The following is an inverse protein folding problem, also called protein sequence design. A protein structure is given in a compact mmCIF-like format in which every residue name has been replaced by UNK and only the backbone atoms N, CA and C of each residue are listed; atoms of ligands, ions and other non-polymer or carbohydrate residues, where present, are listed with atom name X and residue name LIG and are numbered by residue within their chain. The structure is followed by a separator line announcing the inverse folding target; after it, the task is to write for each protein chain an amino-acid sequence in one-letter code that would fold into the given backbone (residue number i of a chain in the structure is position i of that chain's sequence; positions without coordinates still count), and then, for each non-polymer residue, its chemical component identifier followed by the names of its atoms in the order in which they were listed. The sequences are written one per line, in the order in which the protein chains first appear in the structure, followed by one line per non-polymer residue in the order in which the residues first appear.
data_IF_524943535481
#
_entry.id   IF_524943535481
#
_cell.length_a   1.000
_cell.length_b   1.000
_cell.length_c   1.000
_cell.angle_alpha   90.00
_cell.angle_beta   90.00
_cell.angle_gamma   90.00
#
_symmetry.space_group_name_H-M   'P 1'
#
loop_
_entity.id
_entity.type
_entity.pdbx_description
1 polymer ?
#
# COMPACT_ATOMS: atom_id res chain seq x y z
N UNK A 1 9.90 65.85 48.98
CA UNK A 1 10.83 65.49 48.88
C UNK A 1 9.47 63.54 49.12
N UNK A 2 10.49 62.62 48.25
CA UNK A 2 9.48 61.45 47.77
C UNK A 2 8.41 61.61 47.81
N UNK A 3 7.31 60.50 46.40
CA UNK A 3 7.72 59.77 46.10
C UNK A 3 7.92 59.92 44.68
N UNK A 4 8.61 58.83 43.77
CA UNK A 4 7.90 57.82 42.42
C UNK A 4 8.83 56.93 42.61
N UNK A 5 9.10 56.16 44.14
CA UNK A 5 9.49 54.82 43.39
C UNK A 5 8.98 53.60 43.68
N UNK A 6 7.46 53.90 43.75
CA UNK A 6 6.44 52.68 43.88
C UNK A 6 5.65 51.96 42.42
N UNK A 7 5.69 52.83 41.61
CA UNK A 7 5.86 52.65 40.44
C UNK A 7 6.39 52.21 39.22
N UNK A 8 7.97 52.30 39.88
CA UNK A 8 8.92 51.58 38.51
C UNK A 8 9.40 50.28 39.27
N UNK A 9 9.44 49.98 40.53
CA UNK A 9 9.14 48.86 41.09
C UNK A 9 7.97 47.25 40.66
N UNK A 10 7.09 48.13 40.57
CA UNK A 10 5.95 47.29 40.03
C UNK A 10 5.76 46.96 38.41
N UNK A 11 6.49 47.81 37.81
CA UNK A 11 6.56 47.64 36.34
C UNK A 11 7.52 46.80 35.70
N UNK A 12 8.76 46.47 36.56
CA UNK A 12 10.21 45.65 36.85
C UNK A 12 9.51 44.51 36.99
N UNK A 13 8.66 44.12 38.11
CA UNK A 13 8.07 43.23 38.72
C UNK A 13 7.31 42.47 37.63
N UNK A 14 6.61 42.99 37.08
CA UNK A 14 5.81 42.72 35.70
C UNK A 14 6.17 42.23 33.98
N UNK A 15 7.51 42.67 34.03
CA UNK A 15 7.99 42.33 33.21
C UNK A 15 9.09 40.93 33.26
N UNK A 16 9.76 41.01 34.54
CA UNK A 16 10.15 39.99 35.11
C UNK A 16 9.42 38.68 35.05
N UNK A 17 8.31 39.07 35.03
CA UNK A 17 7.00 37.84 35.93
C UNK A 17 6.72 37.31 34.72
N UNK A 18 6.67 37.90 32.92
CA UNK A 18 6.32 37.92 32.00
C UNK A 18 7.25 37.08 31.05
N UNK A 19 8.62 37.46 31.53
CA UNK A 19 9.70 36.82 31.13
C UNK A 19 10.20 35.53 31.34
N UNK A 20 9.99 35.08 32.53
CA UNK A 20 9.73 33.90 33.08
C UNK A 20 8.94 32.99 33.00
N UNK A 21 7.66 33.35 32.91
CA UNK A 21 6.81 32.55 31.91
C UNK A 21 6.67 32.58 30.32
N UNK A 22 7.73 33.23 29.52
CA UNK A 22 8.28 32.74 28.15
C UNK A 22 9.15 31.89 28.58
N UNK A 23 10.02 31.87 30.01
CA UNK A 23 11.22 31.00 29.87
C UNK A 23 11.00 29.77 30.12
N UNK A 24 9.35 29.38 30.37
CA UNK A 24 8.83 28.08 30.60
C UNK A 24 8.28 27.07 29.40
N UNK A 25 7.86 27.90 28.43
CA UNK A 25 7.29 27.07 27.20
C UNK A 25 8.64 26.21 26.88
N UNK A 26 8.94 25.09 27.79
CA UNK A 26 9.74 23.89 27.14
C UNK A 26 9.18 23.43 25.77
N UNK A 27 9.53 23.63 24.94
CA UNK A 27 8.92 23.00 23.79
C UNK A 27 8.69 21.19 23.67
N UNK A 28 7.19 20.85 24.49
CA UNK A 28 7.62 19.39 24.48
C UNK A 28 7.85 18.86 23.21
N UNK A 29 8.98 18.06 23.00
CA UNK A 29 9.10 17.15 22.16
C UNK A 29 7.97 16.72 21.01
N UNK A 30 8.29 17.44 19.74
CA UNK A 30 6.94 17.34 18.85
C UNK A 30 7.25 15.64 18.51
N UNK A 31 6.37 14.70 19.08
CA UNK A 31 6.37 13.65 18.69
C UNK A 31 6.35 13.14 17.16
N UNK A 32 7.48 13.29 16.63
CA UNK A 32 7.21 12.71 15.14
C UNK A 32 5.68 11.94 14.48
N UNK A 33 4.94 12.54 13.87
CA UNK A 33 3.68 12.22 13.74
C UNK A 33 4.27 11.12 13.45
N UNK A 34 4.38 9.76 13.77
CA UNK A 34 3.98 8.42 12.81
C UNK A 34 3.15 8.08 12.13
N UNK A 35 3.49 8.52 10.72
CA UNK A 35 3.01 8.13 9.76
C UNK A 35 2.34 6.92 9.67
N UNK A 36 0.83 6.97 9.87
CA UNK A 36 -0.29 5.72 9.72
C UNK A 36 0.51 4.75 8.43
N UNK A 37 0.71 3.67 8.42
CA UNK A 37 1.18 2.57 7.89
C UNK A 37 0.05 1.68 7.82
N UNK A 38 0.16 1.00 6.08
CA UNK A 38 -1.14 -0.07 5.82
C UNK A 38 -0.25 -1.73 6.01
N UNK A 39 1.00 -1.40 6.66
CA UNK A 39 1.19 -2.83 6.51
C UNK A 39 2.09 -3.23 8.20
N UNK A 40 2.30 -4.05 8.73
CA UNK A 40 2.54 -4.63 10.28
C UNK A 40 4.38 -4.71 9.66
N UNK A 41 5.45 -3.55 10.47
CA UNK A 41 7.02 -3.69 10.33
C UNK A 41 7.05 -5.37 11.23
N UNK A 42 7.78 -6.55 10.61
CA UNK A 42 8.31 -7.58 10.95
C UNK A 42 9.89 -7.67 11.11
N UNK A 43 10.26 -8.51 11.28
CA UNK A 43 11.86 -8.78 12.02
C UNK A 43 12.44 -8.55 10.46
N UNK A 44 13.20 -8.40 10.10
CA UNK A 44 14.31 -8.21 9.14
C UNK A 44 15.31 -9.88 9.03
N UNK A 45 15.18 -10.18 9.44
CA UNK A 45 16.22 -11.48 9.78
C UNK A 45 16.04 -12.63 8.85
N UNK A 46 16.88 -12.39 8.13
CA UNK A 46 16.58 -13.57 7.21
C UNK A 46 16.88 -15.07 7.18
N UNK A 47 16.48 -16.20 6.79
CA UNK A 47 17.14 -17.59 7.12
C UNK A 47 18.10 -17.46 6.20
N UNK A 48 19.51 -18.51 6.38
CA UNK A 48 20.43 -18.93 5.34
C UNK A 48 20.65 -19.06 4.13
N UNK A 49 18.78 -19.14 3.30
CA UNK A 49 18.40 -19.69 2.26
C UNK A 49 18.46 -18.49 1.64
N UNK A 50 17.26 -17.80 1.85
CA UNK A 50 17.09 -16.24 1.60
C UNK A 50 18.28 -15.75 1.85
N UNK A 51 18.68 -15.60 2.70
CA UNK A 51 20.28 -14.70 3.27
C UNK A 51 20.75 -14.71 1.78
N UNK A 52 21.02 -15.99 1.15
CA UNK A 52 21.76 -16.47 -0.16
C UNK A 52 21.16 -15.68 -1.14
N UNK A 53 19.95 -15.81 -1.18
CA UNK A 53 18.86 -15.17 -2.60
C UNK A 53 19.10 -13.75 -2.71
N UNK A 54 19.48 -12.89 -1.56
CA UNK A 54 19.27 -11.55 -1.33
C UNK A 54 20.89 -11.36 -1.88
N UNK A 55 21.41 -12.03 -1.45
CA UNK A 55 23.25 -11.72 -1.44
C UNK A 55 23.34 -11.93 -3.45
N UNK A 56 22.74 -13.12 -3.74
CA UNK A 56 22.63 -13.44 -5.13
C UNK A 56 22.20 -12.46 -6.29
N UNK A 57 20.99 -11.91 -5.91
CA UNK A 57 20.22 -11.16 -6.63
C UNK A 57 19.89 -9.65 -6.79
N UNK A 58 20.05 -9.10 -5.63
CA UNK A 58 20.00 -7.97 -5.08
C UNK A 58 19.99 -6.88 -6.03
N UNK A 59 21.26 -7.08 -6.81
CA UNK A 59 22.24 -6.48 -7.58
C UNK A 59 21.36 -6.80 -9.30
N UNK A 60 20.59 -7.40 -9.13
CA UNK A 60 20.23 -7.63 -10.87
C UNK A 60 18.27 -6.84 -10.33
N UNK A 61 17.76 -7.18 -9.35
CA UNK A 61 16.11 -7.23 -9.42
C UNK A 61 15.67 -5.94 -8.55
N UNK A 62 16.54 -5.81 -7.33
CA UNK A 62 16.33 -4.83 -6.48
C UNK A 62 16.72 -3.27 -7.21
N UNK A 63 15.54 -2.61 -7.24
CA UNK A 63 15.56 -0.83 -7.39
C UNK A 63 16.19 0.24 -6.40
N UNK A 64 17.06 0.75 -6.89
CA UNK A 64 18.10 1.77 -5.56
C UNK A 64 16.52 2.43 -5.59
N UNK A 65 15.77 2.77 -5.07
CA UNK A 65 14.84 4.02 -5.35
C UNK A 65 14.11 4.66 -3.95
N UNK A 66 14.77 3.89 -3.31
CA UNK A 66 14.41 4.10 -1.39
C UNK A 66 15.46 5.39 -1.01
N UNK A 67 14.90 5.67 0.03
CA UNK A 67 15.21 7.17 0.48
C UNK A 67 16.46 6.52 1.37
N UNK A 68 16.88 5.46 1.65
CA UNK A 68 18.02 4.89 2.52
C UNK A 68 17.55 3.47 2.66
N UNK A 69 18.41 2.79 3.37
CA UNK A 69 17.87 1.10 4.38
C UNK A 69 17.04 0.79 5.34
N UNK A 70 16.36 2.20 5.85
CA UNK A 70 15.93 2.12 6.85
C UNK A 70 14.26 3.09 6.56
N UNK A 71 14.12 3.51 5.75
CA UNK A 71 13.00 4.50 5.36
C UNK A 71 12.27 4.02 3.84
N UNK A 72 11.04 3.49 4.04
CA UNK A 72 10.20 2.90 3.29
C UNK A 72 9.82 3.87 2.22
N UNK A 73 10.19 5.38 2.01
CA UNK A 73 9.84 6.44 1.17
C UNK A 73 11.10 6.34 0.09
N UNK A 74 10.34 7.00 -0.78
CA UNK A 74 11.21 6.88 -1.92
C UNK A 74 12.26 7.92 -2.14
N UNK A 75 13.47 8.08 -2.93
CA UNK A 75 14.36 8.66 -2.85
C UNK A 75 14.17 9.82 -3.15
N UNK A 76 14.56 11.05 -2.73
CA UNK A 76 14.00 12.62 -3.18
C UNK A 76 14.41 13.19 -5.19
N UNK A 77 13.66 13.42 -5.61
CA UNK A 77 14.07 13.36 -6.64
C UNK A 77 13.72 12.55 -7.80
N UNK A 78 13.31 11.27 -7.73
CA UNK A 78 13.04 10.01 -7.83
C UNK A 78 11.24 10.39 -8.79
N UNK A 79 11.28 10.06 -10.17
CA UNK A 79 10.19 10.03 -10.40
C UNK A 79 9.96 8.30 -11.39
N UNK A 80 8.49 7.78 -11.25
CA UNK A 80 8.49 6.54 -11.80
C UNK A 80 8.23 7.13 -13.21
N UNK A 81 8.92 7.55 -14.25
CA UNK A 81 8.09 7.74 -15.65
C UNK A 81 8.44 6.35 -16.66
N UNK A 82 7.90 6.92 -17.87
CA UNK A 82 8.54 5.91 -19.33
C UNK A 82 9.44 5.67 -19.20
N UNK A 83 10.18 6.66 -19.53
CA UNK A 83 12.29 6.79 -19.49
C UNK A 83 12.43 6.17 -18.91
N UNK A 84 12.25 6.01 -17.55
CA UNK A 84 13.00 5.23 -16.04
C UNK A 84 12.29 3.65 -16.47
N UNK A 85 10.87 3.58 -16.80
CA UNK A 85 10.79 2.13 -17.42
C UNK A 85 11.85 1.60 -18.50
N UNK A 86 12.05 2.16 -19.31
CA UNK A 86 12.86 1.94 -20.75
C UNK A 86 14.12 1.67 -20.50
N UNK A 87 14.75 2.68 -19.39
CA UNK A 87 15.93 2.08 -18.90
C UNK A 87 16.30 1.04 -18.03
N UNK A 88 15.02 0.57 -17.29
CA UNK A 88 15.48 -0.18 -16.09
C UNK A 88 15.11 -1.86 -16.66
N UNK A 89 14.41 -1.64 -17.86
CA UNK A 89 13.99 -2.85 -18.49
C UNK A 89 14.68 -3.10 -20.10
N UNK A 90 14.84 -2.25 -20.14
CA UNK A 90 15.42 -2.12 -21.74
C UNK A 90 14.45 -2.46 -23.14
N UNK A 91 12.99 -1.45 -22.80
CA UNK A 91 12.14 -1.60 -23.15
C UNK A 91 10.91 -0.88 -22.85
N UNK A 92 10.10 -0.75 -24.07
CA UNK A 92 8.67 0.00 -23.77
C UNK A 92 7.27 -1.00 -23.13
N UNK A 93 7.58 -2.08 -23.00
CA UNK A 93 6.54 -2.97 -22.28
C UNK A 93 5.94 -2.38 -21.42
N UNK A 94 4.40 -2.73 -21.37
CA UNK A 94 3.60 -2.34 -20.52
C UNK A 94 3.78 -2.77 -18.99
N UNK A 95 3.60 -1.50 -18.10
CA UNK A 95 4.25 -1.98 -16.52
C UNK A 95 3.00 -2.52 -15.84
N UNK A 96 3.02 -3.18 -14.61
CA UNK A 96 1.84 -3.71 -14.11
C UNK A 96 2.83 -3.57 -12.69
N UNK A 97 1.86 -2.78 -11.77
CA UNK A 97 2.50 -3.15 -10.14
C UNK A 97 1.87 -3.94 -9.39
N UNK A 98 2.30 -4.85 -8.41
CA UNK A 98 1.70 -5.71 -7.37
C UNK A 98 2.04 -5.48 -5.95
N UNK A 99 1.46 -4.24 -5.66
CA UNK A 99 1.37 -4.09 -4.00
C UNK A 99 1.51 -5.24 -3.21
N UNK A 100 2.03 -5.05 -1.98
CA UNK A 100 2.38 -6.46 -1.43
C UNK A 100 2.51 -7.77 -1.58
N UNK A 101 3.26 -7.88 -2.31
CA UNK A 101 3.32 -9.07 -3.08
C UNK A 101 3.80 -10.25 -2.06
N UNK A 102 4.17 -9.81 -1.14
CA UNK A 102 4.42 -11.07 0.07
C UNK A 102 5.62 -12.08 -0.19
N UNK A 103 4.92 -13.02 -0.80
CA UNK A 103 6.10 -14.13 -0.97
C UNK A 103 6.68 -13.97 -2.32
N UNK A 104 5.91 -13.29 -3.94
CA UNK A 104 6.53 -13.55 -5.11
C UNK A 104 5.50 -14.22 -5.79
N UNK A 105 4.62 -15.24 -4.86
CA UNK A 105 4.15 -16.40 -6.03
C UNK A 105 3.76 -15.65 -7.31
N UNK A 106 2.60 -14.60 -7.07
CA UNK A 106 1.72 -14.40 -7.71
C UNK A 106 2.62 -13.67 -8.91
N UNK A 107 3.16 -12.05 -8.68
CA UNK A 107 3.93 -11.70 -9.41
C UNK A 107 5.17 -12.06 -10.35
N UNK A 108 5.86 -13.40 -10.06
CA UNK A 108 6.60 -14.19 -10.61
C UNK A 108 5.95 -15.00 -11.53
N UNK A 109 4.81 -15.55 -11.30
CA UNK A 109 4.16 -16.72 -12.32
C UNK A 109 3.78 -15.94 -13.34
N UNK A 110 3.47 -14.49 -13.01
CA UNK A 110 3.06 -13.49 -14.32
C UNK A 110 4.05 -13.43 -15.13
N UNK A 111 5.20 -12.83 -14.49
CA UNK A 111 5.98 -12.35 -15.38
C UNK A 111 6.98 -13.69 -16.21
N UNK A 112 6.62 -14.85 -15.67
CA UNK A 112 7.24 -15.85 -16.79
C UNK A 112 6.21 -16.03 -17.76
N UNK A 113 5.05 -16.16 -17.19
CA UNK A 113 4.09 -16.42 -18.22
C UNK A 113 3.86 -15.50 -19.69
N UNK A 114 4.32 -14.56 -19.17
CA UNK A 114 4.27 -12.55 -19.84
C UNK A 114 5.63 -11.87 -20.22
N UNK A 115 5.82 -12.79 -21.15
CA UNK A 115 7.50 -12.12 -20.97
C UNK A 115 7.52 -10.39 -22.07
N UNK A 116 6.42 -10.70 -22.98
CA UNK A 116 6.00 -9.22 -23.03
C UNK A 116 5.29 -8.01 -22.17
N UNK A 117 5.56 -8.12 -21.03
CA UNK A 117 4.91 -7.35 -19.80
C UNK A 117 6.00 -7.28 -19.04
N UNK A 118 6.08 -5.92 -18.31
CA UNK A 118 6.88 -5.66 -17.06
C UNK A 118 6.32 -5.73 -15.95
N UNK A 119 6.75 -5.77 -15.00
CA UNK A 119 5.95 -6.19 -13.41
C UNK A 119 7.11 -5.59 -12.43
N UNK A 120 6.70 -4.79 -11.27
CA UNK A 120 7.32 -4.31 -10.34
C UNK A 120 6.65 -4.83 -9.24
N UNK A 121 6.94 -5.59 -8.13
CA UNK A 121 7.05 -6.18 -7.04
C UNK A 121 7.27 -5.19 -5.89
N UNK A 122 6.39 -4.60 -5.70
CA UNK A 122 6.12 -4.03 -4.29
C UNK A 122 5.71 -4.29 -3.21
N UNK A 123 7.30 -4.76 -2.11
CA UNK A 123 7.02 -5.98 -0.92
C UNK A 123 7.83 -4.36 -0.07
N UNK A 124 7.57 -4.75 1.15
CA UNK A 124 8.41 -3.86 2.08
C UNK A 124 8.77 -4.70 3.45
N UNK A 125 8.62 -5.80 3.43
CA UNK A 125 9.11 -7.13 4.15
C UNK A 125 10.76 -7.89 3.40
N UNK A 126 11.77 -7.64 4.52
CA UNK A 126 13.03 -8.18 3.49
C UNK A 126 12.48 -9.92 3.27
N UNK A 127 12.22 -10.90 4.28
CA UNK A 127 11.61 -12.21 3.86
C UNK A 127 10.68 -12.04 2.75
N UNK A 128 9.97 -11.61 2.03
CA UNK A 128 9.24 -11.36 1.21
C UNK A 128 10.07 -10.92 -0.06
N UNK A 129 11.05 -9.96 0.37
CA UNK A 129 11.21 -9.40 -1.01
C UNK A 129 12.28 -10.75 -1.39
N UNK A 130 13.29 -11.11 -0.40
CA UNK A 130 14.25 -12.13 -0.39
C UNK A 130 13.81 -13.63 -1.14
N UNK A 131 12.51 -13.76 -0.58
CA UNK A 131 11.63 -14.62 -1.93
C UNK A 131 11.25 -14.88 -3.09
N UNK A 132 11.28 -13.03 -3.16
CA UNK A 132 10.69 -12.75 -4.59
C UNK A 132 12.01 -13.13 -5.52
N UNK A 133 13.10 -12.41 -4.96
CA UNK A 133 14.37 -12.41 -5.19
C UNK A 133 14.96 -14.23 -5.62
N UNK A 134 14.69 -14.78 -4.63
CA UNK A 134 15.11 -16.07 -5.51
C UNK A 134 14.22 -16.69 -6.32
N UNK A 135 12.78 -16.89 -6.77
CA UNK A 135 12.13 -17.31 -7.22
C UNK A 135 12.14 -16.94 -8.91
N UNK A 136 12.48 -15.10 -8.81
CA UNK A 136 12.77 -14.73 -10.06
C UNK A 136 14.00 -15.25 -10.24
N UNK A 137 14.88 -15.24 -9.08
CA UNK A 137 16.40 -15.33 -10.00
C UNK A 137 16.49 -17.02 -10.34
N UNK A 138 16.01 -17.80 -10.30
CA UNK A 138 15.78 -19.56 -10.14
C UNK A 138 15.19 -19.50 -11.63
N UNK A 139 14.51 -18.57 -11.88
CA UNK A 139 13.85 -18.65 -13.58
C UNK A 139 14.49 -17.36 -14.52
N UNK A 140 15.47 -17.00 -14.13
CA UNK A 140 16.47 -15.96 -14.72
C UNK A 140 15.55 -14.96 -15.39
N UNK A 141 13.93 -14.58 -14.71
CA UNK A 141 13.19 -13.18 -15.27
C UNK A 141 13.60 -12.39 -15.97
N UNK A 142 13.57 -11.77 -16.56
CA UNK A 142 14.19 -10.31 -16.81
C UNK A 142 12.95 -9.32 -16.86
N UNK A 143 12.12 -9.55 -16.51
CA UNK A 143 10.93 -8.83 -16.74
C UNK A 143 10.50 -8.08 -15.76
N UNK A 144 10.80 -8.76 -14.98
CA UNK A 144 10.48 -8.55 -12.84
C UNK A 144 11.81 -7.30 -12.66
N UNK A 145 11.76 -6.70 -11.86
CA UNK A 145 12.43 -5.92 -10.87
C UNK A 145 11.25 -5.85 -9.81
N UNK A 146 12.16 -5.18 -8.42
CA UNK A 146 11.65 -5.15 -7.33
C UNK A 146 11.76 -3.83 -6.66
N UNK A 147 10.38 -3.30 -5.55
CA UNK A 147 10.94 -2.04 -5.03
C UNK A 147 10.87 -2.26 -3.64
N UNK A 148 11.65 -1.61 -2.41
CA UNK A 148 10.95 -2.14 -1.15
C UNK A 148 10.82 -0.16 -0.72
N UNK A 149 9.16 -0.03 -1.37
CA UNK A 149 9.22 0.77 -0.59
C UNK A 149 7.73 0.84 -0.39
N UNK A 150 7.10 1.99 0.53
CA UNK A 150 5.49 2.39 0.81
C UNK A 150 5.17 2.65 -0.79
N UNK A 151 3.83 1.85 -1.28
CA UNK A 151 3.19 1.94 -2.08
C UNK A 151 2.80 3.23 -2.55
N UNK A 152 2.55 3.71 -1.35
CA UNK A 152 1.61 4.90 -1.36
C UNK A 152 2.30 6.05 -1.33
N UNK A 153 3.67 5.97 -0.91
CA UNK A 153 5.49 6.81 -1.77
C UNK A 153 5.21 6.33 -2.96
N UNK A 154 5.61 5.36 -3.68
CA UNK A 154 5.93 5.07 -4.92
C UNK A 154 5.00 5.88 -5.74
N UNK A 155 3.69 5.81 -5.75
CA UNK A 155 2.37 6.55 -6.58
C UNK A 155 2.61 7.84 -6.70
N UNK A 156 2.88 8.26 -5.41
CA UNK A 156 2.82 9.68 -5.18
C UNK A 156 3.72 10.31 -6.38
N UNK A 157 4.85 9.40 -6.88
CA UNK A 157 5.86 10.01 -7.67
C UNK A 157 6.22 9.56 -9.03
N UNK A 158 4.92 8.45 -9.01
CA UNK A 158 4.43 7.89 -10.65
C UNK A 158 4.27 9.28 -11.34
N UNK A 159 4.42 9.37 -12.69
CA UNK A 159 3.80 9.91 -13.55
C UNK A 159 2.73 9.86 -13.95
N UNK A 160 2.02 10.73 -15.20
CA UNK A 160 0.33 10.26 -14.72
C UNK A 160 0.65 8.96 -16.48
N UNK A 161 -0.55 8.29 -16.64
CA UNK A 161 -0.65 7.24 -17.46
C UNK A 161 0.49 6.50 -18.01
N UNK A 162 1.84 6.09 -16.68
CA UNK A 162 3.00 5.47 -17.15
C UNK A 162 1.92 3.95 -16.67
N UNK A 163 1.16 3.51 -15.74
CA UNK A 163 1.14 1.72 -15.20
C UNK A 163 -0.28 1.34 -16.22
N UNK A 164 0.04 0.23 -16.55
CA UNK A 164 -0.91 -0.28 -17.24
C UNK A 164 -2.52 -1.44 -16.10
N UNK A 165 -1.46 -1.91 -15.23
CA UNK A 165 -2.57 -2.54 -14.48
C UNK A 165 -1.49 -2.44 -12.78
N UNK A 166 -2.38 -2.43 -12.15
CA UNK A 166 -2.25 -2.25 -10.36
C UNK A 166 -2.85 -3.70 -9.79
N UNK A 167 -2.43 -4.62 -9.24
CA UNK A 167 -3.21 -6.01 -8.17
C UNK A 167 -2.50 -5.35 -6.89
N UNK A 168 -3.91 -5.50 -6.10
CA UNK A 168 -3.54 -5.49 -4.42
C UNK A 168 -4.14 -6.91 -3.97
N UNK A 169 -3.75 -7.69 -3.51
CA UNK A 169 -4.18 -9.12 -3.44
C UNK A 169 -4.26 -10.07 -2.11
N UNK A 170 -4.84 -9.95 -1.07
CA UNK A 170 -4.98 -10.22 0.41
C UNK A 170 -4.18 -9.19 1.10
N UNK A 171 -4.41 -7.69 1.23
CA UNK A 171 -3.54 -6.96 1.97
C UNK A 171 -3.97 -6.69 3.55
N UNK A 172 -2.99 -6.45 4.55
CA UNK A 172 -3.61 -6.60 5.86
C UNK A 172 -4.62 -6.18 6.04
N UNK A 173 -5.90 -6.85 6.57
CA UNK A 173 -7.25 -6.45 6.70
C UNK A 173 -7.49 -5.74 7.48
N UNK A 174 -6.75 -5.74 9.09
CA UNK A 174 -7.03 -4.14 10.10
C UNK A 174 -7.84 -4.19 10.56
N UNK A 175 -8.10 -5.78 11.46
CA UNK A 175 -9.96 -6.17 11.75
C UNK A 175 -10.74 -5.00 12.99
N UNK A 176 -9.82 -4.05 13.34
CA UNK A 176 -10.29 -3.70 14.43
C UNK A 176 -10.75 -2.35 13.74
N UNK A 177 -11.99 -1.63 14.00
CA UNK A 177 -12.37 -0.46 13.02
C UNK A 177 -11.34 1.13 13.60
N UNK A 178 -11.01 0.62 14.56
CA UNK A 178 -10.01 2.31 15.06
C UNK A 178 -8.14 2.31 13.75
N UNK A 179 -8.39 0.92 13.15
CA UNK A 179 -7.35 0.46 12.64
C UNK A 179 -7.77 0.86 10.84
N UNK A 180 -8.66 1.41 10.47
CA UNK A 180 -9.18 1.01 8.88
C UNK A 180 -8.38 2.23 8.31
N UNK A 181 -8.15 2.94 8.56
CA UNK A 181 -7.32 4.07 8.39
C UNK A 181 -6.11 3.45 7.77
N UNK A 182 -5.41 2.17 8.40
CA UNK A 182 -4.55 1.46 7.82
C UNK A 182 -4.65 0.80 6.82
N UNK A 183 -6.14 0.14 6.15
CA UNK A 183 -5.88 -0.70 4.72
C UNK A 183 -5.82 0.45 3.87
N UNK A 184 -5.05 -0.62 3.44
CA UNK A 184 -4.14 0.05 2.01
C UNK A 184 -5.41 0.84 0.77
N UNK A 185 -6.72 0.46 0.65
CA UNK A 185 -7.07 0.97 -0.18
C UNK A 185 -8.20 2.40 0.62
N UNK A 186 -7.59 3.08 0.43
CA UNK A 186 -8.21 4.55 0.46
C UNK A 186 -7.91 5.63 -0.28
N UNK A 187 -9.45 6.64 -0.22
CA UNK A 187 -9.20 7.39 -1.04
C UNK A 187 -7.80 7.86 -2.18
N UNK A 188 -6.75 8.43 -1.00
CA UNK A 188 -5.64 9.35 -1.23
C UNK A 188 -4.87 8.40 -2.26
N UNK A 189 -4.81 6.91 -1.44
CA UNK A 189 -4.00 5.73 -2.89
C UNK A 189 -4.92 5.93 -3.92
N UNK A 190 -6.16 5.81 -4.17
CA UNK A 190 -6.70 5.62 -5.42
C UNK A 190 -6.88 6.60 -6.35
N UNK A 191 -6.45 7.67 -5.96
CA UNK A 191 -6.57 8.99 -6.33
C UNK A 191 -5.20 8.74 -7.01
N UNK A 192 -3.55 8.37 -6.26
CA UNK A 192 -2.67 8.54 -6.87
C UNK A 192 -2.17 7.24 -7.74
N UNK A 193 -3.05 6.05 -7.72
CA UNK A 193 -3.42 4.78 -8.54
C UNK A 193 -4.09 5.40 -10.13
N UNK A 194 -5.37 5.99 -9.77
CA UNK A 194 -5.75 6.92 -10.53
C UNK A 194 -5.29 7.85 -11.79
N UNK A 195 -4.29 8.51 -11.24
CA UNK A 195 -3.27 9.44 -11.89
C UNK A 195 -2.16 8.51 -12.69
N UNK A 196 -1.49 7.53 -11.91
CA UNK A 196 -0.25 6.65 -12.82
C UNK A 196 -0.93 5.73 -13.54
N UNK A 197 -2.35 5.82 -13.52
CA UNK A 197 -3.11 4.39 -15.07
C UNK A 197 -2.77 4.82 -15.92
N UNK A 198 -2.68 4.10 -17.21
CA UNK A 198 -3.20 4.68 -18.25
C UNK A 198 -4.42 4.65 -19.10
N UNK A 199 -4.66 5.33 -19.65
CA UNK A 199 -6.54 5.12 -19.97
C UNK A 199 -6.60 3.26 -20.25
N UNK A 200 -8.08 3.17 -19.91
CA UNK A 200 -8.60 1.98 -19.18
C UNK A 200 -7.72 0.98 -18.66
N UNK A 201 -6.83 1.72 -17.92
CA UNK A 201 -6.34 0.79 -16.88
C UNK A 201 -6.77 0.55 -15.56
N UNK A 202 -6.56 -0.50 -15.00
CA UNK A 202 -7.36 -1.45 -13.83
C UNK A 202 -6.91 -1.24 -12.58
N UNK A 203 -7.03 -1.01 -11.75
CA UNK A 203 -6.76 -2.06 -10.06
C UNK A 203 -8.04 -3.17 -10.00
N UNK A 204 -6.76 -4.22 -9.60
CA UNK A 204 -7.27 -5.68 -9.29
C UNK A 204 -6.94 -5.65 -7.67
N UNK A 205 -7.94 -6.06 -6.74
CA UNK A 205 -7.82 -6.01 -5.73
C UNK A 205 -8.97 -7.54 -5.69
N UNK A 206 -8.21 -8.03 -4.10
CA UNK A 206 -8.39 -9.44 -3.88
C UNK A 206 -8.38 -9.44 -2.24
N UNK A 207 -9.26 -10.01 -1.97
CA UNK A 207 -9.47 -10.58 0.23
C UNK A 207 -10.67 -11.46 0.52
N UNK A 208 -9.97 -12.47 1.27
CA UNK A 208 -11.01 -13.76 1.98
C UNK A 208 -11.57 -12.68 3.21
N UNK A 209 -11.92 -11.70 3.33
CA UNK A 209 -12.48 -11.24 4.63
C UNK A 209 -13.59 -9.83 4.16
N UNK A 210 -14.81 -10.69 3.93
CA UNK A 210 -16.10 -9.73 4.89
C UNK A 210 -15.83 -8.60 4.39
N UNK A 211 -15.03 -7.77 6.01
CA UNK A 211 -15.44 -7.04 6.22
C UNK A 211 -14.38 -6.06 5.53
N UNK A 212 -13.03 -6.49 4.69
CA UNK A 212 -12.31 -5.79 4.11
C UNK A 212 -13.52 -6.02 2.46
N UNK A 213 -13.48 -6.73 2.29
CA UNK A 213 -14.50 -6.46 0.89
C UNK A 213 -15.67 -5.06 1.07
N UNK A 214 -16.44 -5.15 2.04
CA UNK A 214 -17.15 -4.15 2.80
C UNK A 214 -16.61 -2.99 2.10
N UNK A 215 -14.96 -3.19 3.17
CA UNK A 215 -14.66 -1.49 3.20
C UNK A 215 -14.04 -0.75 1.50
N UNK A 216 -13.38 -1.94 0.65
CA UNK A 216 -13.38 -1.42 -0.49
C UNK A 216 -15.00 -1.08 -1.25
N UNK A 217 -15.85 -1.56 -1.20
CA UNK A 217 -17.10 -0.83 -1.81
C UNK A 217 -17.35 0.75 -1.37
N UNK A 218 -17.09 0.63 0.05
CA UNK A 218 -17.67 1.55 0.67
C UNK A 218 -16.77 2.73 0.06
N UNK A 219 -15.12 2.96 0.14
CA UNK A 219 -13.98 3.60 -0.24
C UNK A 219 -14.70 3.70 -1.79
N UNK A 220 -14.16 2.64 -2.44
CA UNK A 220 -14.23 2.93 -4.30
C UNK A 220 -15.14 2.93 -4.71
N UNK A 221 -16.34 2.27 -4.26
CA UNK A 221 -18.05 2.61 -5.25
C UNK A 221 -18.52 4.20 -5.44
N UNK A 222 -17.89 5.15 -4.45
CA UNK A 222 -17.93 6.04 -4.33
C UNK A 222 -16.83 7.55 -4.81
N UNK A 223 -16.06 6.69 -5.33
CA UNK A 223 -14.65 7.83 -5.53
C UNK A 223 -15.22 7.88 -7.29
N UNK A 224 -15.29 9.17 -7.96
CA UNK A 224 -15.17 9.61 -9.02
C UNK A 224 -14.21 9.05 -9.63
N UNK A 225 -13.98 9.09 -11.07
CA UNK A 225 -12.74 8.74 -12.08
C UNK A 225 -12.83 6.95 -11.71
N UNK A 226 -13.28 6.23 -11.02
CA UNK A 226 -13.65 4.42 -11.04
C UNK A 226 -14.91 4.42 -11.33
N UNK A 227 -15.03 3.11 -12.37
CA UNK A 227 -15.82 2.43 -12.77
C UNK A 227 -15.63 0.88 -12.26
N UNK A 228 -16.64 0.17 -11.33
CA UNK A 228 -16.27 -0.90 -11.11
C UNK A 228 -17.15 -1.86 -12.17
N UNK A 229 -16.36 -2.72 -12.91
CA UNK A 229 -16.61 -3.27 -14.22
C UNK A 229 -16.91 -5.01 -13.80
N UNK A 230 -17.04 -5.56 -12.32
CA UNK A 230 -18.36 -6.50 -11.72
C UNK A 230 -18.67 -7.24 -12.03
N UNK A 231 -19.56 -8.21 -12.65
CA UNK A 231 -20.82 -8.67 -13.46
C UNK A 231 -21.38 -9.95 -12.22
N UNK A 232 -20.36 -10.33 -10.80
CA UNK A 232 -21.21 -11.21 -10.08
C UNK A 232 -21.69 -10.11 -8.69
N UNK A 233 -22.60 -10.33 -8.14
CA UNK A 233 -23.55 -9.93 -6.78
C UNK A 233 -23.37 -10.52 -5.57
N UNK A 234 -22.16 -10.16 -4.82
CA UNK A 234 -22.37 -10.87 -3.50
C UNK A 234 -22.53 -9.78 -2.52
N UNK A 235 -23.37 -11.14 -1.90
CA UNK A 235 -24.21 -10.23 -0.61
C UNK A 235 -23.30 -10.00 0.67
N UNK A 236 -23.07 -8.64 1.35
CA UNK A 236 -22.28 -8.80 2.46
C UNK A 236 -23.28 -7.84 3.59
N UNK A 237 -22.52 -8.25 4.58
CA UNK A 237 -22.95 -8.05 5.97
C UNK A 237 -22.73 -5.82 6.31
N UNK A 238 -23.69 -5.42 6.48
CA UNK A 238 -23.76 -4.16 6.58
C UNK A 238 -22.83 -2.81 7.62
N UNK A 239 -22.45 -3.97 8.76
CA UNK A 239 -21.67 -3.77 9.86
C UNK A 239 -20.56 -4.55 9.84
N UNK A 240 -19.62 -3.80 10.60
CA UNK A 240 -18.24 -4.02 10.98
C UNK A 240 -18.29 -5.92 11.56
N UNK A 241 -17.98 -6.63 10.79
CA UNK A 241 -17.43 -8.13 11.32
C UNK A 241 -15.97 -8.37 11.96
N UNK A 242 -16.11 -8.25 12.84
CA UNK A 242 -14.32 -9.03 13.58
C UNK A 242 -14.91 -9.99 14.50
N UNK A 243 -13.58 -10.56 14.90
CA UNK A 243 -13.34 -11.80 15.72
C UNK A 243 -14.64 -11.78 16.75
N UNK A 244 -15.11 -10.94 17.12
CA UNK A 244 -15.86 -10.63 18.36
C UNK A 244 -17.80 -11.25 17.99
N UNK A 245 -17.62 -10.86 16.55
CA UNK A 245 -19.03 -10.87 16.52
C UNK A 245 -19.12 -11.47 14.90
N UNK A 246 -18.45 -12.36 14.42
CA UNK A 246 -18.06 -13.41 12.85
C UNK A 246 -19.33 -14.45 13.07
N UNK A 247 -19.63 -15.25 14.45
CA UNK A 247 -20.89 -15.80 14.14
C UNK A 247 -22.32 -15.26 14.09
N UNK A 248 -22.28 -14.48 14.36
CA UNK A 248 -23.62 -13.18 14.17
C UNK A 248 -23.56 -12.86 12.53
N UNK A 249 -22.68 -12.84 11.74
CA UNK A 249 -22.59 -11.84 10.50
C UNK A 249 -23.36 -12.29 10.02
N UNK A 250 -23.76 -13.91 9.57
CA UNK A 250 -25.35 -14.04 9.06
C UNK A 250 -26.58 -13.42 8.93
N UNK A 251 -26.62 -13.26 10.20
CA UNK A 251 -27.65 -12.31 10.81
C UNK A 251 -27.81 -11.03 10.46
N UNK A 252 -26.63 -10.36 10.40
CA UNK A 252 -27.20 -8.98 9.86
C UNK A 252 -27.50 -8.70 9.17
N UNK A 253 -28.09 -7.26 9.00
CA UNK A 253 -28.29 -6.41 7.31
C UNK A 253 -27.31 -6.43 6.45
N UNK A 254 -27.70 -7.19 5.62
CA UNK A 254 -27.07 -7.23 4.24
C UNK A 254 -27.19 -6.09 3.36
N UNK A 255 -26.30 -6.50 2.36
CA UNK A 255 -26.85 -5.67 1.13
C UNK A 255 -26.15 -6.46 -0.57
N UNK A 256 -26.63 -6.39 -1.28
CA UNK A 256 -25.51 -6.90 -2.25
C UNK A 256 -25.04 -5.35 -3.23
N UNK A 257 -23.69 -6.55 -3.31
CA UNK A 257 -23.09 -5.88 -3.87
C UNK A 257 -21.98 -5.91 -5.20
N UNK A 258 -22.12 -5.28 -6.67
CA UNK A 258 -21.20 -5.73 -7.53
C UNK A 258 -19.54 -6.24 -7.80
N UNK A 259 -19.30 -7.10 -7.44
CA UNK A 259 -17.79 -8.02 -7.73
C UNK A 259 -17.44 -8.69 -8.75
N UNK A 260 -15.87 -8.77 -8.82
CA UNK A 260 -15.67 -9.73 -10.33
C UNK A 260 -15.38 -11.32 -9.87
N UNK A 261 -15.36 -12.05 -11.10
CA UNK A 261 -15.08 -13.12 -10.90
C UNK A 261 -13.90 -13.18 -10.91
N UNK A 262 -13.06 -14.13 -10.41
CA UNK A 262 -11.69 -14.69 -9.70
C UNK A 262 -10.51 -13.93 -11.30
N UNK A 263 -9.82 -13.60 -10.86
CA UNK A 263 -8.71 -13.02 -11.81
C UNK A 263 -8.16 -14.09 -12.34
N UNK A 264 -8.26 -14.70 -13.36
CA UNK A 264 -7.46 -15.58 -14.56
C UNK A 264 -6.11 -15.36 -14.51
N UNK A 265 -5.74 -14.41 -14.22
CA UNK A 265 -4.01 -14.14 -14.44
C UNK A 265 -3.86 -14.52 -13.05
N UNK A 266 -4.42 -14.04 -11.66
CA UNK A 266 -3.52 -14.73 -10.48
C UNK A 266 -3.78 -16.07 -10.30
N UNK A 267 -2.44 -16.48 -9.94
CA UNK A 267 -2.44 -17.83 -9.46
C UNK A 267 -2.79 -18.31 -8.35
N UNK A 268 -3.01 -19.74 -8.03
CA UNK A 268 -3.46 -19.98 -6.47
C UNK A 268 -2.54 -20.01 -5.70
N UNK A 269 -2.42 -18.79 -4.97
CA UNK A 269 -1.18 -18.82 -4.48
C UNK A 269 -1.33 -18.87 -2.36
N UNK A 270 -0.62 -19.52 -1.65
CA UNK A 270 -0.39 -19.96 -0.32
C UNK A 270 -1.47 -18.98 0.41
N UNK A 271 -1.72 -17.45 0.34
CA UNK A 271 -2.39 -17.13 0.87
C UNK A 271 -3.88 -17.51 0.55
N UNK A 272 -3.75 -17.61 -0.36
CA UNK A 272 -5.44 -17.47 -1.14
C UNK A 272 -5.79 -19.66 -1.05
N UNK A 273 -5.25 -20.32 -1.03
CA UNK A 273 -5.34 -21.83 -0.23
C UNK A 273 -5.69 -21.59 0.76
N UNK A 274 -5.14 -20.82 2.20
CA UNK A 274 -5.13 -20.96 3.04
C UNK A 274 -6.76 -20.43 3.26
N UNK A 275 -7.06 -19.28 2.63
CA UNK A 275 -8.63 -19.05 2.41
C UNK A 275 -9.58 -19.90 2.33
N UNK A 276 -9.67 -20.84 1.39
CA UNK A 276 -10.13 -21.56 0.47
C UNK A 276 -10.43 -22.62 1.96
N UNK A 277 -9.38 -23.06 2.37
CA UNK A 277 -9.10 -24.26 3.29
C UNK A 277 -10.09 -24.16 4.96
N UNK A 278 -9.87 -22.39 5.30
CA UNK A 278 -10.43 -22.00 6.09
C UNK A 278 -11.90 -21.99 5.72
N UNK A 279 -12.45 -22.03 4.43
CA UNK A 279 -14.15 -22.32 4.09
C UNK A 279 -14.34 -20.30 4.37
N UNK A 280 -13.44 -19.51 3.67
CA UNK A 280 -13.83 -18.44 3.42
C UNK A 280 -13.93 -18.16 1.76
N UNK A 281 -14.81 -17.34 2.00
CA UNK A 281 -15.24 -16.39 0.11
C UNK A 281 -13.96 -15.64 0.02
N UNK A 282 -13.81 -15.61 -1.50
CA UNK A 282 -12.83 -14.98 -2.27
C UNK A 282 -13.35 -13.68 -2.58
N UNK A 283 -13.19 -12.19 -2.31
CA UNK A 283 -14.11 -10.94 -2.99
C UNK A 283 -12.84 -11.17 -3.81
N UNK A 284 -13.46 -10.66 -4.82
CA UNK A 284 -12.75 -10.25 -6.08
C UNK A 284 -13.29 -8.84 -6.83
N UNK A 285 -11.97 -7.75 -6.91
CA UNK A 285 -12.96 -6.65 -7.62
C UNK A 285 -12.11 -6.42 -8.48
N UNK A 286 -12.63 -5.28 -9.61
CA UNK A 286 -11.54 -4.87 -10.83
C UNK A 286 -12.23 -3.46 -11.28
N UNK A 287 -11.80 -2.33 -10.61
CA UNK A 287 -12.06 -0.98 -10.72
C UNK A 287 -11.54 -0.50 -12.10
N UNK A 288 -11.73 -0.41 -12.88
CA UNK A 288 -11.41 0.94 -14.13
C UNK A 288 -11.18 1.99 -13.76
N UNK A 289 -9.90 2.88 -13.94
CA UNK A 289 -9.86 4.12 -14.34
C UNK A 289 -10.71 5.05 -15.38
N UNK A 290 -11.94 5.51 -15.18
CA UNK A 290 -12.35 6.47 -16.49
C UNK A 290 -11.98 7.89 -15.95
N UNK A 291 -12.41 8.70 -17.52
CA UNK A 291 -12.09 10.03 -17.15
C UNK A 291 -13.11 10.35 -16.95
N UNK A 292 -12.86 11.78 -16.01
CA UNK A 292 -13.85 12.51 -15.24
C UNK A 292 -14.78 13.18 -16.83
N UNK A 293 -15.96 13.04 -16.90
CA UNK A 293 -16.83 13.57 -17.72
C UNK A 293 -17.21 15.36 -17.55
#
# INVERSE_FOLDING_TARGET
MTEPNAAIEQAQNIQEATDALEATQTTAPSHPIHKVLSFVRRSARLDPRLQRAWDNYTDTYLLDIAAGNARLDVREGFALSKEYIQSTWGNSNPLIVEIGTGQGENVVAAAAAHPETNFLALEVYDPGVAHTLLLAGKQGLTNIRIAQVNAAELFKVTEPSTIAEVWTFFPDPWPKKKHHKRRIVQPELAGNIHNALADDGVWRIATDIEDYALHVHEVMDHLDGWQNIGTITASLPLEHVGKGNADMAADMPHADFTESERFSGRVLTNFEKKGLEAGRVIHDFTYQAVTLR
#
